data_IF_979732290570
#
_entry.id   IF_979732290570
#
_cell.length_a   1.000
_cell.length_b   1.000
_cell.length_c   1.000
_cell.angle_alpha   90.00
_cell.angle_beta   90.00
_cell.angle_gamma   90.00
#
_symmetry.space_group_name_H-M   'P 1'
#
loop_
_entity.id
_entity.type
_entity.pdbx_description
1 polymer ?
#
# COMPACT_ATOMS: atom_id res chain seq x y z
N UNK A 1 14.53 -18.65 -7.97
CA UNK A 1 13.88 -17.48 -7.24
C UNK A 1 14.27 -17.87 -5.50
N UNK A 2 14.52 -17.32 -4.55
CA UNK A 2 14.33 -17.72 -3.47
C UNK A 2 12.99 -16.67 -2.92
N UNK A 3 12.62 -17.07 -1.91
CA UNK A 3 11.31 -16.81 -0.78
C UNK A 3 11.55 -14.90 -0.99
N UNK A 4 12.07 -14.64 0.03
CA UNK A 4 12.98 -12.86 0.13
C UNK A 4 12.79 -12.38 -1.42
N UNK A 5 13.33 -12.58 -2.19
CA UNK A 5 13.15 -12.05 -3.85
C UNK A 5 11.69 -11.98 -4.57
N UNK A 6 10.87 -13.20 -4.07
CA UNK A 6 9.60 -13.63 -4.38
C UNK A 6 8.77 -12.24 -4.02
N UNK A 7 9.05 -11.99 -2.05
CA UNK A 7 8.45 -10.95 -1.57
C UNK A 7 8.99 -9.23 -2.16
N UNK A 8 10.50 -9.11 -2.01
CA UNK A 8 10.83 -8.07 -2.44
C UNK A 8 10.07 -7.95 -4.29
N UNK A 9 9.94 -8.77 -5.21
CA UNK A 9 9.36 -8.10 -6.25
C UNK A 9 7.75 -8.19 -6.43
N UNK A 10 6.82 -9.07 -5.27
CA UNK A 10 5.68 -8.30 -4.99
C UNK A 10 5.46 -6.96 -4.29
N UNK A 11 6.49 -6.38 -3.35
CA UNK A 11 6.46 -5.36 -3.11
C UNK A 11 6.97 -4.24 -4.31
N UNK A 12 7.88 -4.32 -4.84
CA UNK A 12 7.75 -3.24 -5.63
C UNK A 12 6.53 -3.43 -6.85
N UNK A 13 6.57 -4.71 -7.20
CA UNK A 13 5.18 -4.64 -7.80
C UNK A 13 3.84 -3.78 -7.96
N UNK A 14 3.47 -3.55 -6.09
CA UNK A 14 2.62 -3.01 -5.40
C UNK A 14 3.06 -1.93 -5.45
N UNK A 15 4.21 -1.26 -5.38
CA UNK A 15 4.55 0.12 -5.38
C UNK A 15 4.36 0.70 -6.62
N UNK A 16 4.96 0.59 -7.57
CA UNK A 16 4.78 0.53 -9.38
C UNK A 16 3.70 1.18 -9.43
N UNK A 17 2.39 -0.19 -8.98
CA UNK A 17 1.31 0.39 -9.49
C UNK A 17 0.78 1.36 -8.16
N UNK A 18 0.87 1.38 -6.91
CA UNK A 18 0.34 2.54 -6.11
C UNK A 18 0.89 3.63 -7.03
N UNK A 19 1.72 3.67 -7.50
CA UNK A 19 2.96 5.39 -7.97
C UNK A 19 2.09 5.32 -9.37
N UNK A 20 1.31 4.32 -10.23
CA UNK A 20 0.56 4.48 -11.31
C UNK A 20 -0.40 5.06 -11.77
N UNK A 21 -1.43 4.62 -9.89
CA UNK A 21 -2.92 5.00 -9.83
C UNK A 21 -2.45 6.62 -9.99
N UNK A 22 -1.67 7.06 -8.79
CA UNK A 22 -1.79 8.55 -8.57
C UNK A 22 -1.57 9.15 -9.39
N UNK A 23 -0.59 8.84 -10.53
CA UNK A 23 0.22 9.40 -11.76
C UNK A 23 -1.21 9.22 -12.61
N UNK A 24 -2.08 8.48 -13.19
CA UNK A 24 -3.30 7.94 -13.49
C UNK A 24 -3.91 8.69 -13.23
N UNK A 25 -4.00 8.95 -11.80
CA UNK A 25 -5.73 9.25 -11.69
C UNK A 25 -5.17 10.35 -10.51
N UNK A 26 -4.91 11.56 -10.83
CA UNK A 26 -4.61 12.85 -9.96
C UNK A 26 -5.46 13.07 -9.01
N UNK A 27 -6.71 13.18 -9.64
CA UNK A 27 -8.05 13.41 -8.71
C UNK A 27 -8.61 12.47 -8.10
N UNK A 28 -8.62 11.15 -7.65
CA UNK A 28 -8.90 10.11 -7.25
C UNK A 28 -8.17 10.00 -5.84
N UNK A 29 -7.53 11.20 -5.29
CA UNK A 29 -6.81 11.49 -4.22
C UNK A 29 -7.56 11.81 -3.00
N UNK A 30 -7.33 11.76 -1.73
CA UNK A 30 -7.34 12.56 -0.41
C UNK A 30 -7.69 14.17 -0.63
N UNK A 31 -8.45 14.86 -0.87
CA UNK A 31 -8.76 16.30 -0.41
C UNK A 31 -7.76 17.19 0.12
N UNK A 32 -7.52 16.58 1.40
CA UNK A 32 -6.84 17.36 2.46
C UNK A 32 -6.03 16.88 3.26
N UNK A 33 -4.58 17.01 3.85
CA UNK A 33 -3.99 16.38 4.54
C UNK A 33 -4.29 15.71 5.72
N UNK A 34 -5.21 16.21 6.35
CA UNK A 34 -5.64 15.35 7.32
C UNK A 34 -6.29 13.96 7.03
N UNK A 35 -6.74 13.78 5.66
CA UNK A 35 -7.89 12.50 5.61
C UNK A 35 -6.57 11.70 4.68
N UNK A 36 -5.64 11.93 4.15
CA UNK A 36 -4.92 11.11 3.69
C UNK A 36 -3.70 10.55 5.13
N UNK A 37 -3.21 11.27 6.21
CA UNK A 37 -3.11 11.05 7.45
C UNK A 37 -3.77 9.72 7.74
N UNK A 38 -5.08 10.06 7.96
CA UNK A 38 -6.16 9.05 8.14
C UNK A 38 -5.80 7.68 7.11
N UNK A 39 -5.81 7.84 5.72
CA UNK A 39 -5.31 6.57 5.14
C UNK A 39 -4.00 5.92 5.84
N UNK A 40 -2.99 6.68 5.76
CA UNK A 40 -1.73 6.36 6.19
C UNK A 40 -1.70 5.25 7.56
N UNK A 41 -2.51 5.95 8.36
CA UNK A 41 -2.77 5.16 9.51
C UNK A 41 -3.31 4.37 9.59
N UNK A 42 -4.79 4.24 8.85
CA UNK A 42 -5.38 3.13 8.53
C UNK A 42 -4.42 2.08 7.84
N UNK A 43 -3.57 2.41 6.75
CA UNK A 43 -2.80 1.32 5.77
C UNK A 43 -1.49 0.90 7.05
N UNK A 44 -0.94 1.77 8.11
CA UNK A 44 -0.12 1.10 9.05
C UNK A 44 -1.01 -0.06 10.06
N UNK A 45 -2.21 0.65 10.57
CA UNK A 45 -3.42 -0.40 11.57
C UNK A 45 -3.71 -1.43 10.51
N UNK A 46 -3.92 -1.91 9.46
CA UNK A 46 -3.91 -3.26 8.44
C UNK A 46 -2.98 -3.87 8.36
N UNK A 47 -1.94 -3.06 8.12
CA UNK A 47 -0.38 -3.92 7.64
C UNK A 47 -0.19 -4.19 8.94
N UNK A 48 -0.32 -3.86 9.97
CA UNK A 48 0.00 -4.64 11.97
C UNK A 48 -0.48 -5.88 11.69
N UNK A 49 -1.84 -5.75 11.38
CA UNK A 49 -2.66 -7.00 11.77
C UNK A 49 -2.36 -8.31 10.69
N UNK A 50 -2.22 -7.81 9.12
CA UNK A 50 -2.24 -8.94 8.44
C UNK A 50 -1.18 -9.67 8.73
N UNK A 51 -0.23 -9.86 9.52
CA UNK A 51 0.54 -11.19 9.58
C UNK A 51 0.07 -11.94 10.43
N UNK A 52 -1.08 -11.74 11.29
CA UNK A 52 -1.55 -12.70 12.19
C UNK A 52 -2.59 -13.70 11.15
N UNK A 53 -3.31 -12.27 10.40
CA UNK A 53 -4.42 -12.58 9.64
C UNK A 53 -3.92 -13.91 8.70
N UNK A 54 -2.77 -13.68 8.22
CA UNK A 54 -2.04 -14.04 6.78
C UNK A 54 -1.36 -15.72 7.57
N UNK A 55 -1.40 -15.43 8.96
CA UNK A 55 -0.77 -16.74 9.49
C UNK A 55 -2.18 -17.91 9.48
N UNK A 56 -3.31 -17.68 10.28
CA UNK A 56 -3.90 -18.73 10.52
C UNK A 56 -5.01 -18.69 9.02
N UNK A 57 -4.74 -18.18 7.67
CA UNK A 57 -4.94 -18.50 6.52
C UNK A 57 -3.75 -19.41 5.69
N UNK A 58 -2.58 -19.56 6.24
CA UNK A 58 -1.48 -20.52 6.16
C UNK A 58 -1.94 -22.15 6.78
N UNK A 59 -2.81 -22.06 7.87
CA UNK A 59 -3.07 -23.16 8.21
C UNK A 59 -3.54 -24.00 7.36
N UNK A 60 -4.87 -23.64 6.22
CA UNK A 60 -5.58 -24.20 5.69
C UNK A 60 -4.69 -24.81 4.19
N UNK A 61 -3.41 -24.65 4.43
CA UNK A 61 -2.61 -25.67 3.56
C UNK A 61 -2.05 -24.66 2.58
N UNK A 62 -1.19 -25.28 1.29
CA UNK A 62 -0.55 -24.31 0.51
C UNK A 62 -1.32 -23.42 -0.57
N UNK A 63 -2.63 -23.89 -1.30
CA UNK A 63 -3.40 -23.43 -2.03
C UNK A 63 -3.96 -22.19 -1.23
N UNK A 64 -4.69 -22.32 -0.07
CA UNK A 64 -4.60 -20.72 0.73
C UNK A 64 -4.26 -19.85 0.88
N UNK A 65 -2.57 -20.41 1.41
CA UNK A 65 -1.40 -19.34 1.95
C UNK A 65 -1.32 -18.60 -0.04
N UNK A 66 -1.51 -19.24 -0.82
CA UNK A 66 -0.90 -18.67 -2.15
C UNK A 66 -2.21 -17.87 -2.45
N UNK A 67 -3.30 -17.96 -2.35
CA UNK A 67 -4.53 -17.16 -2.63
C UNK A 67 -4.29 -16.05 -1.35
N UNK A 68 -4.03 -16.21 -0.43
CA UNK A 68 -4.19 -15.18 0.86
C UNK A 68 -3.04 -14.37 0.19
N UNK A 69 -1.88 -14.39 -0.12
CA UNK A 69 -0.91 -13.44 -0.51
C UNK A 69 -1.60 -12.62 -1.91
N UNK A 70 -2.34 -13.05 -3.00
CA UNK A 70 -2.86 -11.65 -3.46
C UNK A 70 -4.36 -11.22 -3.26
N UNK A 71 -4.91 -11.98 -2.47
CA UNK A 71 -6.19 -11.43 -1.62
C UNK A 71 -6.08 -10.35 -0.69
N UNK A 72 -5.18 -10.45 0.37
CA UNK A 72 -4.70 -10.32 1.35
C UNK A 72 -3.60 -9.14 1.71
N UNK A 73 -2.41 -9.82 1.38
CA UNK A 73 -1.29 -8.98 1.29
C UNK A 73 -1.43 -8.32 0.11
N UNK A 74 -1.17 -8.59 -1.04
CA UNK A 74 -1.30 -7.74 -2.02
C UNK A 74 -1.95 -6.42 -2.01
N UNK A 75 -2.99 -6.23 -1.76
CA UNK A 75 -3.86 -5.22 -1.57
C UNK A 75 -3.57 -4.64 -0.70
N UNK A 76 -3.48 -4.54 0.38
CA UNK A 76 -2.48 -3.76 2.03
C UNK A 76 -1.31 -3.36 1.31
N UNK A 77 -0.46 -3.86 0.62
CA UNK A 77 0.61 -3.19 0.30
C UNK A 77 0.54 -2.52 -0.53
N UNK A 78 -0.47 -2.93 -1.35
CA UNK A 78 -0.49 -1.75 -2.67
C UNK A 78 -1.16 -0.17 -1.95
N UNK A 79 -2.42 -0.30 -0.86
CA UNK A 79 -3.14 0.29 -0.28
C UNK A 79 -1.69 1.34 0.79
N UNK A 80 -0.85 0.52 0.98
CA UNK A 80 0.13 1.04 2.13
C UNK A 80 0.79 2.33 1.25
N UNK A 81 1.11 1.89 -0.03
CA UNK A 81 2.14 2.49 -0.78
C UNK A 81 1.23 3.90 -1.28
N UNK A 82 0.02 3.08 -1.91
CA UNK A 82 -1.13 4.39 -2.14
C UNK A 82 -1.30 5.17 -1.54
N UNK A 83 -1.15 5.41 -0.02
CA UNK A 83 -1.45 6.07 1.33
C UNK A 83 -0.39 6.77 1.16
N UNK A 84 0.70 6.24 1.42
CA UNK A 84 2.08 6.89 1.30
C UNK A 84 1.93 7.73 0.11
N UNK A 85 1.70 8.06 -0.94
CA UNK A 85 2.50 8.44 -2.49
C UNK A 85 0.68 9.43 -2.30
N UNK A 86 0.20 9.34 -1.60
CA UNK A 86 -0.83 10.70 -1.64
C UNK A 86 -0.17 11.41 -0.71
N UNK A 87 -0.05 10.95 0.21
CA UNK A 87 0.76 11.69 1.76
C UNK A 87 2.05 12.93 0.85
N UNK A 88 2.44 12.47 0.27
CA UNK A 88 3.82 12.60 -0.79
C UNK A 88 3.37 13.59 -1.31
N UNK A 89 2.54 13.44 -2.24
CA UNK A 89 1.98 14.31 -3.08
C UNK A 89 1.52 15.88 -2.29
N UNK A 90 0.69 15.37 -1.16
CA UNK A 90 0.10 16.55 -0.59
C UNK A 90 1.07 17.47 0.14
N UNK A 91 2.06 16.79 -0.05
CA UNK A 91 3.41 17.44 1.09
C UNK A 91 3.98 18.18 -0.02
N UNK A 92 4.68 17.50 -1.03
CA UNK A 92 5.43 18.62 -2.44
C UNK A 92 4.27 19.53 -2.79
N UNK A 93 2.95 19.77 -3.00
CA UNK A 93 1.98 20.69 -3.17
C UNK A 93 2.12 21.74 -2.36
N UNK A 94 1.81 21.77 -1.23
CA UNK A 94 2.55 22.58 0.09
C UNK A 94 3.51 23.27 -0.21
N UNK A 95 4.97 22.18 0.09
CA UNK A 95 5.99 23.30 -0.27
C UNK A 95 6.54 23.89 -1.65
N UNK A 96 5.61 23.49 -2.85
CA UNK A 96 5.16 24.27 -3.93
C UNK A 96 4.66 25.08 -4.19
N UNK A 97 3.59 25.59 -2.97
CA UNK A 97 3.04 26.54 -2.60
C UNK A 97 3.57 27.71 -2.04
N UNK A 98 4.65 27.58 -1.35
CA UNK A 98 5.73 28.11 -0.59
C UNK A 98 6.98 28.90 -1.00
N UNK A 99 7.08 28.15 -2.52
CA UNK A 99 8.40 28.75 -3.38
C UNK A 99 7.69 30.22 -4.26
N UNK A 100 6.51 30.35 -4.17
CA UNK A 100 5.96 31.39 -4.83
C UNK A 100 5.62 32.47 -4.13
#
# INVERSE_FOLDING_TARGET
MTFPHFLLALGIGAALLAFWFVVRFPDRGPANMRRALIHVGMAFAIGWFVPDVFSVVCTYGFRAAVTGIFVLVFPVLFYTFLSGAWFLKIATDMIGHYRH
#
